data_IF_130168417963
#
_entry.id   IF_130168417963
#
_cell.length_a   1.000
_cell.length_b   1.000
_cell.length_c   1.000
_cell.angle_alpha   90.00
_cell.angle_beta   90.00
_cell.angle_gamma   90.00
#
_symmetry.space_group_name_H-M   'P 1'
#
loop_
_entity.id
_entity.type
_entity.pdbx_description
1 polymer ?
#
# COMPACT_ATOMS: atom_id res chain seq x y z
N UNK A 1 -45.50 -29.53 -21.15
CA UNK A 1 -44.49 -28.49 -21.58
C UNK A 1 -44.09 -27.96 -20.43
N UNK A 2 -43.35 -28.84 -19.35
CA UNK A 2 -43.09 -28.08 -18.43
C UNK A 2 -41.34 -28.40 -18.22
N UNK A 3 -41.10 -29.48 -18.60
CA UNK A 3 -39.02 -29.51 -18.55
C UNK A 3 -38.46 -28.73 -19.63
N UNK A 4 -38.88 -27.93 -20.66
CA UNK A 4 -38.37 -26.83 -21.06
C UNK A 4 -37.69 -25.33 -20.77
N UNK A 5 -38.42 -25.11 -19.48
CA UNK A 5 -38.86 -23.48 -18.89
C UNK A 5 -37.35 -23.84 -18.01
N UNK A 6 -37.06 -25.14 -17.17
CA UNK A 6 -36.31 -25.09 -16.06
C UNK A 6 -34.57 -24.84 -16.80
N UNK A 7 -34.67 -25.38 -17.84
CA UNK A 7 -32.92 -25.51 -18.39
C UNK A 7 -32.43 -23.81 -18.66
N UNK A 8 -33.49 -23.59 -19.16
CA UNK A 8 -33.00 -21.64 -19.38
C UNK A 8 -33.17 -20.68 -17.93
N UNK A 9 -33.57 -21.19 -16.68
CA UNK A 9 -33.52 -20.30 -15.43
C UNK A 9 -32.29 -20.97 -15.42
N UNK A 10 -31.41 -22.09 -15.28
CA UNK A 10 -30.39 -22.96 -14.84
C UNK A 10 -28.74 -22.29 -15.75
N UNK A 11 -29.08 -21.78 -16.83
CA UNK A 11 -28.26 -21.15 -17.33
C UNK A 11 -28.12 -20.07 -17.62
N UNK A 12 -29.00 -19.18 -16.60
CA UNK A 12 -29.10 -18.00 -16.38
C UNK A 12 -28.52 -17.19 -15.17
N UNK A 13 -28.44 -18.40 -14.10
CA UNK A 13 -27.69 -17.84 -12.41
C UNK A 13 -25.96 -18.33 -12.56
N UNK A 14 -25.80 -19.64 -13.85
CA UNK A 14 -24.19 -19.61 -14.36
C UNK A 14 -23.48 -18.60 -14.64
N UNK A 15 -24.11 -17.39 -15.09
CA UNK A 15 -23.87 -16.17 -15.16
C UNK A 15 -23.71 -15.45 -14.13
N UNK A 16 -23.85 -15.60 -12.93
CA UNK A 16 -23.29 -14.73 -11.68
C UNK A 16 -21.34 -14.53 -12.42
N UNK A 17 -21.45 -13.51 -12.49
CA UNK A 17 -19.94 -12.79 -13.27
C UNK A 17 -18.82 -13.32 -12.35
N UNK A 18 -18.07 -14.64 -12.97
CA UNK A 18 -16.59 -14.37 -12.76
C UNK A 18 -16.22 -13.13 -13.11
N UNK A 19 -16.07 -12.05 -12.49
CA UNK A 19 -15.50 -10.88 -12.68
C UNK A 19 -14.24 -11.78 -11.84
N UNK A 20 -12.98 -12.37 -12.50
CA UNK A 20 -11.52 -12.37 -12.16
C UNK A 20 -11.56 -10.92 -12.07
N UNK A 21 -11.38 -10.21 -11.01
CA UNK A 21 -10.56 -9.29 -11.05
C UNK A 21 -9.33 -9.93 -11.80
N UNK A 22 -8.62 -9.43 -12.67
CA UNK A 22 -7.65 -9.61 -13.08
C UNK A 22 -6.39 -8.74 -11.96
N UNK A 23 -5.73 -9.27 -11.37
CA UNK A 23 -4.94 -8.57 -10.38
C UNK A 23 -4.10 -8.15 -11.37
N UNK A 24 -3.92 -6.86 -11.25
CA UNK A 24 -3.13 -5.79 -12.11
C UNK A 24 -1.79 -5.91 -11.72
N UNK A 25 -1.14 -6.31 -10.57
CA UNK A 25 0.55 -6.45 -9.73
C UNK A 25 -0.18 -7.63 -9.02
N UNK A 26 0.06 -8.68 -9.35
CA UNK A 26 0.31 -9.84 -9.35
C UNK A 26 1.44 -10.04 -8.37
N UNK A 27 2.56 -9.47 -8.66
CA UNK A 27 3.84 -9.75 -8.00
C UNK A 27 4.29 -8.09 -7.34
N UNK A 28 4.79 -7.50 -6.69
CA UNK A 28 5.70 -6.23 -6.42
C UNK A 28 6.33 -5.45 -7.52
N UNK A 29 5.17 -4.36 -8.23
CA UNK A 29 5.79 -3.01 -8.92
C UNK A 29 7.23 -3.04 -8.63
N UNK A 30 7.93 -3.12 -10.05
CA UNK A 30 9.19 -2.87 -9.80
C UNK A 30 9.69 -2.13 -11.21
N UNK A 31 10.39 -1.03 -10.74
CA UNK A 31 10.53 0.24 -11.62
C UNK A 31 11.41 1.09 -11.23
N UNK A 32 11.01 2.69 -11.83
CA UNK A 32 11.76 3.99 -11.62
C UNK A 32 10.61 4.64 -10.90
N UNK A 33 11.11 5.68 -10.27
CA UNK A 33 10.04 6.82 -9.43
C UNK A 33 10.90 7.43 -9.25
N UNK A 34 10.90 9.04 -9.89
CA UNK A 34 12.10 10.03 -9.69
C UNK A 34 11.96 10.52 -8.26
N UNK A 35 10.70 10.51 -7.37
CA UNK A 35 10.88 11.07 -6.02
C UNK A 35 12.54 11.31 -5.18
N UNK A 36 12.98 10.13 -4.83
CA UNK A 36 14.13 9.80 -3.55
C UNK A 36 15.03 10.88 -4.48
N UNK A 37 15.25 10.85 -5.69
CA UNK A 37 16.75 11.60 -6.40
C UNK A 37 16.44 13.01 -6.32
N UNK A 38 14.85 13.25 -7.68
CA UNK A 38 15.17 14.21 -7.94
C UNK A 38 13.72 15.45 -7.62
N UNK A 39 13.20 15.23 -6.82
CA UNK A 39 12.22 15.49 -5.96
C UNK A 39 11.27 16.67 -6.90
N UNK A 40 11.49 18.07 -6.86
CA UNK A 40 10.44 18.42 -8.04
C UNK A 40 11.97 18.99 -8.85
N UNK A 41 13.06 18.83 -9.19
CA UNK A 41 13.53 19.12 -10.06
C UNK A 41 13.53 18.11 -11.59
N UNK A 42 12.37 17.81 -12.10
CA UNK A 42 12.13 17.11 -13.10
C UNK A 42 11.59 17.95 -14.62
N UNK A 43 11.69 17.02 -15.20
CA UNK A 43 11.17 17.41 -16.65
C UNK A 43 11.01 16.16 -17.86
N UNK A 44 10.81 16.39 -18.78
CA UNK A 44 10.08 14.98 -19.38
C UNK A 44 11.36 14.04 -20.28
N UNK A 45 12.76 15.04 -19.86
CA UNK A 45 13.97 14.24 -19.93
C UNK A 45 14.58 13.28 -19.10
N UNK A 46 14.01 13.24 -17.84
CA UNK A 46 14.13 12.24 -16.61
C UNK A 46 13.45 11.36 -17.04
N UNK A 47 12.30 11.42 -17.38
CA UNK A 47 11.44 9.66 -17.66
C UNK A 47 12.12 9.37 -18.94
N UNK A 48 12.53 10.11 -20.05
CA UNK A 48 12.74 9.02 -21.06
C UNK A 48 14.45 8.54 -20.84
N UNK A 49 15.35 9.44 -20.19
CA UNK A 49 16.53 9.13 -19.91
C UNK A 49 16.59 7.41 -19.13
N UNK A 50 15.56 7.71 -17.94
CA UNK A 50 14.97 6.47 -16.97
C UNK A 50 14.58 5.43 -17.97
N UNK A 51 13.75 5.53 -19.09
CA UNK A 51 13.39 4.23 -19.63
C UNK A 51 14.85 3.42 -20.79
N UNK A 52 15.55 4.87 -21.16
CA UNK A 52 16.56 4.25 -22.30
C UNK A 52 17.81 3.27 -21.36
N UNK A 53 17.96 3.86 -19.96
CA UNK A 53 18.63 3.36 -19.21
C UNK A 53 17.99 2.24 -18.87
N UNK A 54 16.92 1.67 -18.28
CA UNK A 54 16.61 0.61 -18.22
C UNK A 54 16.49 -0.68 -19.25
N UNK A 55 16.14 -0.43 -20.27
CA UNK A 55 16.50 -0.62 -21.49
C UNK A 55 17.63 -1.11 -21.83
N UNK A 56 18.86 -0.13 -21.84
CA UNK A 56 19.89 -0.14 -22.45
C UNK A 56 20.73 -1.18 -21.52
N UNK A 57 20.33 -1.08 -19.83
CA UNK A 57 20.96 -1.97 -19.08
C UNK A 57 20.65 -3.22 -18.68
N UNK A 58 18.91 -3.65 -19.51
CA UNK A 58 18.40 -4.93 -19.34
C UNK A 58 17.89 -4.95 -17.88
N UNK A 59 17.89 -3.88 -17.25
CA UNK A 59 16.90 -3.83 -16.05
C UNK A 59 15.27 -3.97 -16.22
N UNK A 60 14.61 -3.71 -17.64
CA UNK A 60 13.39 -3.52 -18.00
C UNK A 60 13.43 -5.31 -18.37
N UNK A 61 14.14 -5.94 -19.09
CA UNK A 61 14.06 -7.79 -19.11
C UNK A 61 14.04 -8.46 -18.22
N UNK A 62 14.88 -7.94 -16.94
CA UNK A 62 14.32 -8.43 -15.35
C UNK A 62 13.54 -8.40 -14.31
N UNK A 63 12.47 -7.13 -15.25
CA UNK A 63 10.97 -6.75 -14.71
C UNK A 63 11.21 -5.60 -14.48
N UNK A 64 12.24 -4.60 -14.37
CA UNK A 64 12.08 -3.28 -14.20
C UNK A 64 10.75 -2.62 -15.07
N UNK A 65 9.72 -2.56 -15.07
CA UNK A 65 8.77 -2.17 -16.19
C UNK A 65 7.83 -1.04 -15.52
N UNK A 66 7.65 -0.16 -14.81
CA UNK A 66 7.16 0.86 -14.06
C UNK A 66 8.33 1.75 -13.93
N UNK A 67 7.71 3.06 -14.44
CA UNK A 67 8.32 4.64 -14.53
C UNK A 67 6.88 5.23 -14.30
N UNK A 68 7.44 5.75 -12.94
CA UNK A 68 6.28 6.65 -12.17
C UNK A 68 6.91 8.11 -11.83
N UNK A 69 5.99 9.24 -12.20
CA UNK A 69 5.93 10.37 -12.39
C UNK A 69 5.57 10.87 -11.20
N UNK A 70 6.25 11.13 -9.77
CA UNK A 70 6.22 11.64 -8.78
C UNK A 70 5.32 12.79 -8.66
N UNK A 71 5.17 14.09 -7.45
CA UNK A 71 5.20 14.97 -7.39
C UNK A 71 5.36 16.19 -8.01
N UNK A 72 4.86 17.53 -8.41
CA UNK A 72 5.74 18.73 -9.09
C UNK A 72 5.53 18.63 -10.67
N UNK A 73 4.58 17.70 -11.38
CA UNK A 73 3.85 17.64 -12.43
C UNK A 73 3.21 18.16 -12.84
N UNK A 74 2.17 18.82 -12.29
CA UNK A 74 1.18 19.26 -13.01
C UNK A 74 1.07 21.31 -13.20
N UNK A 75 0.59 20.94 -13.82
CA UNK A 75 0.05 22.68 -14.00
C UNK A 75 -0.42 22.89 -12.52
N UNK A 76 -0.16 24.24 -12.18
CA UNK A 76 -0.53 24.76 -10.93
C UNK A 76 -2.26 25.03 -10.44
N UNK A 77 -2.86 24.86 -12.06
CA UNK A 77 -4.21 24.99 -12.44
C UNK A 77 -4.68 24.27 -13.01
N UNK A 78 -6.62 24.02 -12.66
CA UNK A 78 -7.29 22.75 -13.23
C UNK A 78 -7.52 23.17 -14.39
N UNK A 79 -7.68 22.83 -15.72
CA UNK A 79 -8.39 22.99 -16.28
C UNK A 79 -10.06 23.62 -16.65
N UNK A 80 -10.29 24.54 -17.29
CA UNK A 80 -11.57 24.72 -17.18
C UNK A 80 -12.83 23.90 -16.73
N UNK A 81 -12.35 22.77 -17.43
CA UNK A 81 -13.41 21.51 -17.49
C UNK A 81 -13.34 20.88 -15.68
N UNK A 82 -12.28 21.12 -15.51
CA UNK A 82 -11.86 20.75 -13.84
C UNK A 82 -10.84 19.64 -13.94
N UNK A 83 -11.04 19.05 -14.62
CA UNK A 83 -9.45 18.25 -14.54
C UNK A 83 -8.01 18.72 -14.68
N UNK A 84 -7.15 17.58 -13.88
CA UNK A 84 -5.78 18.09 -13.99
C UNK A 84 -5.09 18.25 -15.48
N UNK A 85 -3.93 19.01 -15.72
CA UNK A 85 -3.22 19.22 -16.60
C UNK A 85 -1.28 18.81 -16.32
N UNK A 86 -0.76 18.84 -17.08
CA UNK A 86 0.48 18.94 -17.32
C UNK A 86 1.10 20.45 -16.89
N UNK A 87 2.37 20.18 -16.45
CA UNK A 87 3.19 21.91 -16.84
C UNK A 87 4.01 22.20 -18.34
N UNK A 88 3.45 22.53 -19.30
CA UNK A 88 4.25 22.19 -20.39
C UNK A 88 4.86 22.58 -20.86
N UNK A 89 6.00 23.42 -19.67
CA UNK A 89 7.05 24.09 -19.79
C UNK A 89 8.34 22.19 -19.27
N UNK A 90 7.66 21.57 -18.27
CA UNK A 90 7.93 20.39 -17.80
C UNK A 90 7.98 19.10 -19.02
N UNK A 91 6.80 19.04 -19.52
CA UNK A 91 6.39 18.27 -20.75
C UNK A 91 5.78 18.67 -21.78
N UNK A 92 6.62 19.31 -22.58
CA UNK A 92 6.41 19.92 -23.82
C UNK A 92 6.20 19.11 -25.09
N UNK A 93 5.96 17.86 -24.98
CA UNK A 93 5.44 16.70 -25.99
C UNK A 93 3.77 16.90 -24.98
N UNK A 94 3.71 16.66 -23.93
CA UNK A 94 2.67 15.90 -23.31
C UNK A 94 2.75 14.60 -22.48
N UNK A 95 2.06 14.25 -21.56
CA UNK A 95 2.03 12.99 -20.59
C UNK A 95 1.37 12.24 -21.58
N UNK A 96 0.98 12.27 -22.84
CA UNK A 96 -0.15 11.40 -23.44
C UNK A 96 1.30 10.74 -24.35
N UNK A 97 2.28 12.23 -25.04
CA UNK A 97 3.30 11.60 -25.67
C UNK A 97 4.50 10.50 -24.44
N UNK A 98 4.80 11.03 -23.55
CA UNK A 98 5.33 10.34 -22.65
C UNK A 98 5.02 9.16 -22.08
N UNK A 99 3.04 8.58 -22.12
CA UNK A 99 3.05 7.28 -22.25
C UNK A 99 3.29 6.47 -22.96
N UNK A 100 2.50 7.57 -24.31
CA UNK A 100 3.07 6.39 -25.84
C UNK A 100 4.75 6.01 -25.50
N UNK A 101 5.54 6.75 -25.27
CA UNK A 101 6.99 6.70 -25.26
C UNK A 101 7.33 5.42 -24.44
N UNK A 102 6.94 5.28 -23.02
CA UNK A 102 6.81 4.43 -22.00
C UNK A 102 6.22 2.63 -22.60
N UNK A 103 5.38 3.12 -22.87
CA UNK A 103 4.03 1.82 -23.50
C UNK A 103 4.88 1.06 -25.15
N UNK A 104 5.57 2.10 -25.70
CA UNK A 104 6.19 1.47 -26.74
C UNK A 104 7.38 0.29 -26.62
N UNK A 105 8.39 0.73 -25.32
CA UNK A 105 9.24 -0.02 -24.66
C UNK A 105 8.40 -1.02 -23.80
N UNK A 106 7.62 -1.34 -23.83
CA UNK A 106 6.71 -2.93 -22.82
C UNK A 106 6.69 -2.28 -21.62
N UNK A 107 6.55 -1.12 -21.12
CA UNK A 107 6.88 -0.65 -19.61
C UNK A 107 5.64 0.12 -19.73
N UNK A 108 4.80 0.43 -18.10
CA UNK A 108 3.69 0.93 -17.86
C UNK A 108 3.89 1.88 -16.89
N UNK A 109 3.11 3.10 -17.49
CA UNK A 109 3.85 4.49 -17.22
C UNK A 109 2.86 4.65 -15.45
N UNK A 110 3.36 5.13 -14.66
CA UNK A 110 2.37 5.34 -13.30
C UNK A 110 2.35 7.20 -13.41
N UNK A 111 1.70 6.88 -12.77
CA UNK A 111 1.32 8.96 -12.45
C UNK A 111 1.18 9.02 -10.36
N UNK A 112 1.18 10.29 -10.08
CA UNK A 112 0.75 10.70 -8.64
C UNK A 112 -0.42 11.95 -9.08
N UNK A 113 -0.96 11.73 -7.85
CA UNK A 113 -2.29 13.01 -7.19
C UNK A 113 -2.29 12.69 -5.59
N UNK A 114 -2.86 13.02 -5.32
CA UNK A 114 -2.96 13.29 -3.85
C UNK A 114 -4.46 13.69 -3.11
N UNK A 115 -4.98 12.61 -2.30
CA UNK A 115 -6.17 12.93 -1.76
C UNK A 115 -7.32 13.95 -0.84
N UNK A 116 -5.89 14.92 -0.82
CA UNK A 116 -6.15 16.39 -0.25
C UNK A 116 -6.31 16.90 -1.26
N UNK A 117 -6.58 18.38 -0.56
CA UNK A 117 -6.91 19.53 -1.75
C UNK A 117 -5.92 20.11 -2.68
N UNK A 118 -4.59 19.54 -1.76
CA UNK A 118 -3.25 20.19 -2.81
C UNK A 118 -2.16 19.28 -2.30
N UNK A 119 -1.25 19.08 -3.43
CA UNK A 119 -0.44 17.76 -2.95
C UNK A 119 0.83 18.35 -2.00
N UNK A 120 1.43 17.65 -1.33
CA UNK A 120 2.76 17.89 -0.78
C UNK A 120 3.55 19.09 -1.30
N UNK A 121 3.80 19.05 -2.53
CA UNK A 121 4.34 19.55 -3.24
C UNK A 121 3.27 21.29 -3.38
N UNK A 122 2.49 21.35 -2.92
CA UNK A 122 1.54 22.74 -3.03
C UNK A 122 0.87 22.50 -4.51
N UNK A 123 0.58 21.95 -5.27
CA UNK A 123 -0.27 21.29 -7.20
C UNK A 123 -1.78 21.14 -6.42
N UNK A 124 -2.09 20.94 -7.24
CA UNK A 124 -3.67 20.74 -7.34
C UNK A 124 -3.85 19.33 -6.92
N UNK A 125 -4.62 19.10 -6.01
CA UNK A 125 -4.99 17.82 -5.32
C UNK A 125 -6.03 17.33 -5.67
N UNK A 126 -6.45 16.01 -5.58
CA UNK A 126 -7.58 15.21 -6.51
C UNK A 126 -8.82 14.89 -5.40
N UNK A 127 -8.90 15.83 -3.85
CA UNK A 127 -10.47 15.96 -3.48
C UNK A 127 -11.45 15.95 -4.19
N UNK A 128 -12.87 15.45 -4.10
CA UNK A 128 -13.75 15.76 -5.20
C UNK A 128 -13.59 16.26 -6.15
N UNK A 129 -12.74 15.45 -6.70
CA UNK A 129 -12.43 15.34 -8.56
C UNK A 129 -11.61 13.92 -8.89
N UNK A 130 -11.98 13.24 -7.65
CA UNK A 130 -11.67 11.73 -8.00
C UNK A 130 -11.93 10.92 -9.14
N UNK A 131 -13.30 10.76 -9.49
CA UNK A 131 -13.68 10.79 -10.73
C UNK A 131 -13.20 11.22 -12.08
N UNK A 132 -13.04 12.39 -12.50
CA UNK A 132 -12.74 13.09 -13.43
C UNK A 132 -10.83 12.79 -13.39
N UNK A 133 -10.26 13.33 -12.22
CA UNK A 133 -9.13 13.15 -12.14
C UNK A 133 -8.58 11.50 -12.96
N UNK A 134 -9.12 10.56 -12.59
CA UNK A 134 -9.32 9.25 -12.69
C UNK A 134 -9.20 8.60 -14.51
N UNK A 135 -10.47 9.65 -15.07
CA UNK A 135 -10.86 9.55 -16.02
C UNK A 135 -9.82 10.14 -17.16
N UNK A 136 -9.22 11.43 -16.69
CA UNK A 136 -8.23 11.53 -17.28
C UNK A 136 -6.92 11.44 -17.23
N UNK A 137 -6.43 10.69 -16.15
CA UNK A 137 -5.14 9.97 -16.32
C UNK A 137 -5.24 8.90 -17.12
N UNK A 138 -6.49 7.96 -17.25
CA UNK A 138 -7.13 6.42 -18.34
C UNK A 138 -6.97 7.51 -19.38
N UNK A 139 -7.11 8.49 -19.71
CA UNK A 139 -6.98 9.05 -21.53
C UNK A 139 -6.22 9.33 -21.57
N UNK A 140 -4.91 9.28 -20.67
CA UNK A 140 -3.48 9.67 -20.58
C UNK A 140 -2.45 7.99 -20.97
N UNK A 141 -3.18 7.36 -20.96
CA UNK A 141 -3.11 5.59 -21.16
C UNK A 141 -1.89 5.66 -19.89
N UNK A 142 -2.54 6.12 -18.39
CA UNK A 142 -1.70 5.88 -17.32
C UNK A 142 -2.30 4.35 -16.97
N UNK A 143 -1.33 3.60 -16.25
CA UNK A 143 -1.69 2.04 -15.77
C UNK A 143 -1.58 2.13 -13.84
N UNK A 144 -1.04 2.92 -13.56
CA UNK A 144 -0.51 3.33 -12.20
C UNK A 144 -0.55 4.45 -11.72
N UNK A 145 -1.35 4.42 -10.12
CA UNK A 145 -1.66 6.06 -9.52
C UNK A 145 -0.85 5.45 -8.01
N UNK A 146 -0.06 6.75 -7.44
CA UNK A 146 0.61 6.80 -6.51
C UNK A 146 -0.81 7.75 -5.98
N UNK A 147 -1.32 7.73 -5.01
CA UNK A 147 -2.29 8.30 -4.44
C UNK A 147 -1.40 9.34 -2.84
N UNK A 148 -1.27 9.64 -2.77
CA UNK A 148 -0.53 10.40 -1.53
C UNK A 148 -1.87 10.96 -0.43
N UNK A 149 -1.16 11.82 0.87
CA UNK A 149 -2.42 12.39 1.75
C UNK A 149 -2.08 13.41 2.21
N UNK A 150 -1.62 14.44 1.61
CA UNK A 150 -1.10 15.78 2.30
C UNK A 150 -2.80 16.22 2.23
N UNK A 151 -2.45 17.72 3.40
CA UNK A 151 -3.57 18.44 2.68
C UNK A 151 -5.22 17.94 3.05
N UNK A 152 -5.37 16.23 3.57
CA UNK A 152 -6.69 15.86 3.67
C UNK A 152 -6.86 16.95 5.06
N UNK A 153 -8.12 17.23 5.08
CA UNK A 153 -8.76 18.03 6.42
C UNK A 153 -9.41 16.97 7.06
N UNK A 154 -9.10 17.46 8.31
CA UNK A 154 -9.93 16.46 9.51
C UNK A 154 -11.05 16.88 9.75
N UNK A 155 -11.93 15.50 9.95
CA UNK A 155 -13.61 15.54 9.87
C UNK A 155 -13.75 15.93 11.64
N UNK A 156 -14.59 17.24 12.06
CA UNK A 156 -14.73 17.05 13.03
C UNK A 156 -15.81 15.96 13.58
N UNK A 157 -15.13 15.15 15.11
CA UNK A 157 -16.06 13.55 15.09
C UNK A 157 -15.31 12.11 14.87
N UNK A 158 -14.55 12.74 13.84
CA UNK A 158 -13.91 11.46 13.07
C UNK A 158 -12.41 11.22 13.40
N UNK A 159 -11.65 10.56 13.81
CA UNK A 159 -10.18 9.82 13.54
C UNK A 159 -9.50 10.55 12.33
N UNK A 160 -8.60 10.43 11.92
CA UNK A 160 -7.64 10.51 10.85
C UNK A 160 -7.69 9.05 10.03
N UNK A 161 -7.54 8.30 10.91
CA UNK A 161 -7.99 6.78 10.32
C UNK A 161 -9.17 6.58 9.13
N UNK A 162 -10.01 6.78 10.14
CA UNK A 162 -11.34 7.62 9.77
C UNK A 162 -11.64 7.75 8.71
N UNK A 163 -11.12 9.98 8.48
CA UNK A 163 -11.24 10.15 7.29
C UNK A 163 -10.41 9.68 5.78
N UNK A 164 -9.11 8.94 6.30
CA UNK A 164 -8.54 8.67 5.33
C UNK A 164 -9.15 7.55 4.51
N UNK A 165 -9.30 6.61 5.38
CA UNK A 165 -10.35 5.21 4.43
C UNK A 165 -11.55 5.64 3.86
N UNK A 166 -12.17 6.75 4.03
CA UNK A 166 -13.32 6.88 3.60
C UNK A 166 -12.87 7.43 2.26
N UNK A 167 -12.17 8.81 2.05
CA UNK A 167 -11.57 9.74 1.04
C UNK A 167 -10.63 8.30 0.56
N UNK A 168 -9.90 7.05 0.46
CA UNK A 168 -9.17 6.46 -0.04
C UNK A 168 -10.58 5.34 -0.89
N UNK A 169 -11.42 5.05 -0.07
CA UNK A 169 -12.48 4.10 -0.25
C UNK A 169 -12.87 4.53 -1.61
N UNK A 170 -12.98 5.86 -1.86
CA UNK A 170 -13.81 6.25 -3.05
C UNK A 170 -12.82 5.81 -4.68
N UNK A 171 -12.35 5.95 -4.30
CA UNK A 171 -10.61 5.21 -5.85
C UNK A 171 -10.99 3.81 -6.23
N UNK A 172 -11.59 2.90 -4.95
CA UNK A 172 -11.58 1.25 -5.02
C UNK A 172 -12.33 0.84 -6.36
N UNK A 173 -13.58 1.85 -6.09
CA UNK A 173 -14.62 1.53 -7.24
C UNK A 173 -14.49 2.27 -8.93
N UNK A 174 -14.06 3.07 -8.98
CA UNK A 174 -13.48 4.05 -9.60
C UNK A 174 -11.61 3.11 -11.07
N UNK A 175 -10.82 3.05 -10.06
CA UNK A 175 -9.90 2.41 -11.12
C UNK A 175 -9.93 1.15 -11.73
N UNK A 176 -10.59 0.29 -10.79
CA UNK A 176 -10.52 -1.27 -11.16
C UNK A 176 -10.87 -1.39 -13.05
N UNK A 177 -11.87 -0.61 -13.15
CA UNK A 177 -12.96 -0.68 -14.58
C UNK A 177 -11.91 0.39 -15.72
N UNK A 178 -10.96 0.66 -15.32
CA UNK A 178 -9.66 1.37 -16.13
C UNK A 178 -8.72 0.76 -16.31
N UNK A 179 -8.44 -0.37 -15.06
CA UNK A 179 -7.10 -0.83 -15.63
C UNK A 179 -5.94 -0.34 -14.48
N UNK A 180 -6.01 0.37 -13.56
CA UNK A 180 -4.92 1.58 -13.31
C UNK A 180 -4.77 0.77 -11.90
N UNK A 181 -3.51 0.61 -11.63
CA UNK A 181 -2.87 -0.35 -10.45
C UNK A 181 -2.70 0.89 -9.34
N UNK A 182 -3.64 0.72 -8.30
CA UNK A 182 -3.55 1.53 -7.03
C UNK A 182 -2.23 1.49 -5.66
N UNK A 183 -1.77 2.84 -5.60
CA UNK A 183 -0.17 2.75 -4.34
C UNK A 183 -1.42 3.71 -3.65
N UNK A 184 -1.73 3.01 -2.41
CA UNK A 184 -2.12 3.72 -1.40
C UNK A 184 -1.43 4.24 0.00
N UNK A 185 -0.83 5.63 -0.12
CA UNK A 185 -0.52 6.09 1.00
C UNK A 185 -0.72 6.25 2.21
N UNK A 186 -2.29 5.76 2.52
CA UNK A 186 -3.02 6.02 3.15
C UNK A 186 -2.80 6.25 4.76
N UNK A 187 -2.23 4.72 5.04
CA UNK A 187 -1.73 3.88 6.36
C UNK A 187 -0.41 4.96 6.93
N UNK A 188 0.23 5.29 6.28
CA UNK A 188 1.51 6.67 6.55
C UNK A 188 0.79 7.62 7.38
N UNK A 189 -0.54 8.02 7.30
CA UNK A 189 -1.39 9.58 8.02
C UNK A 189 -1.95 8.85 9.51
N UNK A 190 -2.12 7.70 9.34
CA UNK A 190 -2.94 7.33 10.59
C UNK A 190 -2.40 6.35 11.79
N UNK A 191 -1.12 5.54 10.93
CA UNK A 191 -0.22 5.01 11.60
C UNK A 191 0.14 5.45 12.73
N UNK A 192 -0.07 6.23 14.07
CA UNK A 192 1.02 6.40 15.47
C UNK A 192 1.94 5.64 15.89
N UNK A 193 3.15 6.23 16.09
CA UNK A 193 4.17 5.08 16.81
C UNK A 193 3.75 5.12 17.99
N UNK A 194 2.71 4.88 18.77
CA UNK A 194 2.40 4.72 19.98
C UNK A 194 1.92 3.54 20.28
N UNK A 195 2.76 1.94 19.53
CA UNK A 195 2.28 0.82 19.62
C UNK A 195 2.14 0.02 21.22
N UNK A 196 0.79 0.25 21.62
CA UNK A 196 0.41 -0.96 22.29
C UNK A 196 0.25 -2.12 21.23
N UNK A 197 0.91 -3.35 21.86
CA UNK A 197 1.03 -4.68 21.02
C UNK A 197 -0.88 -4.86 22.20
N UNK A 198 -1.44 -5.18 20.96
CA UNK A 198 -2.97 -5.48 20.98
C UNK A 198 -3.00 -6.71 20.42
N UNK A 199 -4.38 -7.81 20.92
CA UNK A 199 -5.13 -8.74 19.93
C UNK A 199 -6.09 -7.91 18.88
N UNK A 200 -6.02 -9.01 18.16
CA UNK A 200 -7.30 -7.75 16.84
C UNK A 200 -8.00 -8.95 15.78
N UNK A 201 -8.85 -8.77 15.01
CA UNK A 201 -9.19 -9.40 13.87
C UNK A 201 -7.91 -9.23 13.14
N UNK A 202 -7.55 -10.42 12.37
CA UNK A 202 -6.96 -11.11 11.23
C UNK A 202 -7.56 -10.31 10.16
N UNK A 203 -6.79 -9.08 9.80
CA UNK A 203 -7.72 -8.54 7.96
C UNK A 203 -6.11 -7.73 8.02
N UNK A 204 -5.35 -8.53 7.57
CA UNK A 204 -3.86 -8.31 7.19
C UNK A 204 -3.48 -7.00 6.65
N UNK A 205 -3.62 -6.38 8.01
CA UNK A 205 -2.83 -4.78 7.59
C UNK A 205 -1.66 -4.83 8.30
N UNK A 206 -0.57 -4.10 7.86
CA UNK A 206 0.33 -3.46 7.89
C UNK A 206 1.09 -4.17 9.20
N UNK A 207 0.20 -3.66 10.60
CA UNK A 207 0.51 -4.02 11.65
C UNK A 207 0.82 -5.40 11.99
N UNK A 208 0.09 -6.14 11.10
CA UNK A 208 -0.07 -7.49 11.90
C UNK A 208 1.50 -8.38 10.94
N UNK A 209 1.85 -7.66 9.84
CA UNK A 209 3.08 -8.10 9.54
C UNK A 209 4.34 -8.34 10.57
N UNK A 210 4.61 -9.62 10.97
CA UNK A 210 5.85 -9.48 11.97
C UNK A 210 6.87 -10.50 11.29
N UNK A 211 8.03 -9.83 11.20
CA UNK A 211 9.22 -10.87 10.95
C UNK A 211 10.00 -11.46 12.32
N UNK A 212 10.27 -12.61 11.71
CA UNK A 212 11.45 -13.48 12.84
C UNK A 212 12.93 -13.59 12.15
N UNK A 213 13.92 -12.76 13.42
CA UNK A 213 15.26 -13.27 12.76
C UNK A 213 15.57 -14.67 13.17
N UNK A 214 16.69 -15.05 12.43
CA UNK A 214 17.46 -16.42 13.48
C UNK A 214 17.57 -16.51 14.65
N UNK A 215 17.92 -15.27 15.21
CA UNK A 215 18.24 -15.31 16.42
C UNK A 215 17.27 -15.15 17.19
N UNK A 216 15.81 -15.03 17.28
CA UNK A 216 14.10 -15.44 17.40
C UNK A 216 13.80 -13.95 18.12
N UNK A 217 14.30 -12.94 17.25
CA UNK A 217 13.43 -11.37 17.31
C UNK A 217 12.30 -11.55 17.12
N UNK A 218 11.27 -10.96 17.36
CA UNK A 218 10.34 -10.51 16.56
C UNK A 218 10.07 -9.39 16.42
N UNK A 219 10.23 -8.66 14.81
CA UNK A 219 9.96 -7.44 14.37
C UNK A 219 8.92 -7.02 13.85
N UNK A 220 8.30 -5.69 13.69
CA UNK A 220 7.31 -5.14 12.89
C UNK A 220 7.91 -3.88 12.22
N UNK A 221 8.58 -4.96 10.61
CA UNK A 221 9.10 -4.09 9.90
C UNK A 221 8.38 -2.97 9.59
N UNK A 222 6.99 -2.40 9.33
CA UNK A 222 6.14 -1.68 9.09
C UNK A 222 6.01 -0.45 10.57
N UNK A 223 5.87 -1.15 11.30
CA UNK A 223 5.52 -0.12 12.45
C UNK A 223 7.18 0.03 13.13
N UNK A 224 7.98 0.93 12.83
CA UNK A 224 9.44 1.48 12.84
C UNK A 224 10.38 0.73 12.85
N UNK A 225 10.23 -0.91 12.27
CA UNK A 225 11.21 -1.58 12.55
C UNK A 225 11.34 -1.76 14.37
N UNK A 226 10.51 -2.36 15.13
CA UNK A 226 10.93 -2.11 16.58
C UNK A 226 10.74 -3.52 16.73
N UNK A 227 11.45 -3.84 17.95
CA UNK A 227 11.32 -5.78 18.17
C UNK A 227 10.78 -6.12 19.37
N UNK A 228 9.55 -7.17 19.34
CA UNK A 228 8.84 -7.24 20.51
C UNK A 228 9.65 -7.78 21.73
N UNK A 229 9.45 -7.00 23.02
CA UNK A 229 9.86 -7.17 23.76
C UNK A 229 9.16 -7.08 25.46
N UNK A 230 9.85 -7.57 26.38
CA UNK A 230 9.33 -7.53 27.81
C UNK A 230 9.99 -6.57 28.46
N UNK A 231 8.99 -5.76 29.29
CA UNK A 231 9.55 -5.04 30.34
C UNK A 231 8.71 -5.43 31.75
N UNK A 232 8.89 -5.80 32.74
CA UNK A 232 8.41 -6.29 33.57
C UNK A 232 7.62 -7.55 32.87
N UNK A 233 5.81 -7.38 33.16
CA UNK A 233 5.30 -8.31 32.92
C UNK A 233 4.21 -7.91 31.11
N UNK A 234 4.50 -6.27 30.71
CA UNK A 234 4.15 -6.01 30.06
C UNK A 234 4.98 -6.38 28.58
N UNK A 235 4.42 -7.04 27.80
CA UNK A 235 4.73 -6.89 26.17
C UNK A 235 5.10 -5.27 25.88
N UNK A 236 5.94 -5.19 24.98
CA UNK A 236 5.88 -3.55 24.06
C UNK A 236 6.79 -3.99 23.05
N UNK A 237 6.64 -2.85 22.01
CA UNK A 237 7.79 -3.20 20.86
C UNK A 237 8.91 -1.72 21.40
N UNK A 238 10.36 -2.14 20.68
CA UNK A 238 11.05 -0.79 21.25
C UNK A 238 12.36 -1.30 20.29
N UNK A 239 13.05 -0.44 20.50
CA UNK A 239 14.39 -0.79 19.11
C UNK A 239 14.56 -2.03 19.21
N UNK A 240 15.60 -2.60 18.13
CA UNK A 240 16.16 -4.09 18.29
C UNK A 240 17.42 -3.78 18.43
N UNK A 241 17.76 -4.57 19.83
CA UNK A 241 18.60 -4.88 20.32
C UNK A 241 19.57 -6.02 20.38
N UNK A 242 18.40 -7.17 20.24
CA UNK A 242 18.91 -8.51 20.70
C UNK A 242 18.98 -8.62 21.76
N UNK A 243 18.94 -7.90 23.01
CA UNK A 243 18.46 -8.40 24.56
C UNK A 243 18.17 -9.57 24.78
N UNK A 244 18.13 -9.93 26.11
CA UNK A 244 17.50 -11.58 26.64
C UNK A 244 15.86 -10.37 26.65
N UNK A 245 15.57 -9.66 26.75
CA UNK A 245 13.98 -9.50 26.76
C UNK A 245 13.42 -9.43 25.53
N UNK A 246 13.91 -9.30 23.87
CA UNK A 246 13.67 -9.13 22.82
C UNK A 246 13.92 -10.76 22.43
N UNK A 247 14.64 -11.78 22.71
CA UNK A 247 14.46 -13.44 22.54
C UNK A 247 13.46 -13.50 22.91
N UNK A 248 12.82 -14.35 21.86
CA UNK A 248 11.45 -15.40 21.81
C UNK A 248 12.10 -16.51 21.07
N UNK A 249 11.88 -17.94 21.69
CA UNK A 249 11.87 -18.91 21.49
C UNK A 249 10.54 -19.32 20.68
N UNK A 250 10.51 -20.08 19.60
CA UNK A 250 9.32 -20.32 19.01
C UNK A 250 9.20 -21.93 18.98
N UNK A 251 7.96 -23.21 18.84
CA UNK A 251 8.40 -24.15 19.07
C UNK A 251 7.00 -24.81 17.86
N UNK A 252 6.84 -26.15 17.59
CA UNK A 252 6.05 -26.13 16.37
C UNK A 252 4.54 -26.20 17.35
N UNK A 253 4.11 -26.31 18.41
CA UNK A 253 3.19 -26.11 19.46
C UNK A 253 2.72 -24.43 18.84
N UNK A 254 3.73 -23.48 18.38
CA UNK A 254 3.17 -22.31 18.33
C UNK A 254 3.37 -20.92 19.66
N UNK A 255 3.98 -21.72 21.01
CA UNK A 255 4.13 -21.22 21.80
C UNK A 255 5.54 -20.10 21.99
N UNK A 256 5.31 -19.00 22.24
CA UNK A 256 6.17 -17.56 22.34
C UNK A 256 6.96 -17.46 23.63
N UNK A 257 8.05 -18.30 23.67
CA UNK A 257 8.90 -17.73 25.13
C UNK A 257 10.34 -16.84 25.62
N UNK A 258 9.84 -16.03 25.91
CA UNK A 258 10.77 -15.14 26.35
C UNK A 258 11.80 -15.42 26.90
N UNK A 259 13.36 -15.00 26.37
CA UNK A 259 14.67 -15.63 26.98
C UNK A 259 14.68 -15.12 28.35
N UNK A 260 14.54 -13.50 28.80
CA UNK A 260 14.44 -13.17 30.04
C UNK A 260 14.20 -13.29 31.12
N UNK A 261 11.99 -13.63 30.65
CA UNK A 261 11.49 -14.20 31.95
C UNK A 261 10.46 -15.91 31.99
N UNK A 262 11.20 -16.56 30.90
CA UNK A 262 10.86 -18.05 31.01
C UNK A 262 9.14 -17.89 30.36
N UNK A 263 8.43 -16.99 30.61
CA UNK A 263 7.41 -16.93 29.98
C UNK A 263 7.11 -16.84 28.94
N UNK A 264 5.29 -17.65 28.88
CA UNK A 264 4.99 -17.46 27.74
C UNK A 264 4.37 -15.72 27.34
N UNK A 265 4.30 -16.00 26.20
CA UNK A 265 3.34 -14.70 25.40
C UNK A 265 2.11 -15.32 25.62
N UNK A 266 1.11 -14.23 26.10
CA UNK A 266 -0.54 -14.93 26.64
C UNK A 266 -1.40 -13.34 26.13
N UNK A 267 -2.25 -14.28 25.08
CA UNK A 267 -3.64 -12.95 25.23
C UNK A 267 -4.61 -13.24 26.48
N UNK A 268 -5.35 -12.72 26.76
CA UNK A 268 -6.48 -12.34 27.72
C UNK A 268 -7.14 -10.97 27.47
N UNK A 269 -8.36 -11.15 27.15
CA UNK A 269 -9.41 -9.86 27.27
C UNK A 269 -8.90 -8.96 26.38
N UNK A 270 -8.22 -9.25 24.93
CA UNK A 270 -7.97 -8.43 23.86
C UNK A 270 -6.45 -7.96 24.46
N UNK A 271 -5.69 -8.01 25.43
CA UNK A 271 -4.54 -7.75 26.24
C UNK A 271 -3.15 -8.70 25.58
N UNK A 272 -2.03 -8.36 25.44
CA UNK A 272 -1.11 -8.89 25.31
C UNK A 272 -0.18 -8.66 26.57
N UNK A 273 0.37 -9.98 27.21
CA UNK A 273 1.29 -10.36 28.24
C UNK A 273 1.93 -11.34 28.57
N UNK A 274 3.23 -11.41 29.03
CA UNK A 274 3.89 -13.08 29.56
C UNK A 274 3.25 -13.27 30.99
N UNK A 275 3.16 -14.73 30.98
CA UNK A 275 2.55 -15.23 32.02
C UNK A 275 3.67 -17.05 31.74
N UNK A 276 3.30 -17.55 32.94
CA UNK A 276 3.64 -19.20 33.03
C UNK A 276 2.97 -19.77 31.92
N UNK A 277 4.32 -20.75 31.08
CA UNK A 277 3.63 -21.62 29.81
C UNK A 277 2.78 -22.82 30.49
N UNK A 278 1.93 -22.64 30.44
CA UNK A 278 0.77 -24.13 30.21
C UNK A 278 0.63 -24.96 29.09
N UNK A 279 0.44 -25.75 29.45
CA UNK A 279 0.17 -26.94 28.37
C UNK A 279 -1.18 -26.46 27.89
N UNK A 280 -1.16 -26.59 26.42
CA UNK A 280 -2.08 -26.67 25.41
C UNK A 280 -3.35 -25.41 26.02
N UNK A 281 -2.62 -24.36 26.17
CA UNK A 281 -3.78 -23.37 26.42
C UNK A 281 -3.68 -22.30 25.08
N UNK A 282 -4.88 -22.60 24.48
CA UNK A 282 -5.34 -21.83 23.72
C UNK A 282 -4.63 -20.27 23.66
N UNK A 283 -5.06 -19.99 24.85
CA UNK A 283 -4.21 -18.30 24.92
C UNK A 283 -2.89 -18.38 24.85
N UNK A 284 -1.93 -19.06 24.48
CA UNK A 284 -0.57 -19.04 24.19
C UNK A 284 -0.16 -19.68 23.15
N UNK A 285 -0.83 -19.93 22.01
CA UNK A 285 -0.02 -20.98 20.93
C UNK A 285 -0.91 -19.71 19.78
N UNK A 286 0.16 -18.82 19.29
CA UNK A 286 0.62 -18.41 18.01
C UNK A 286 0.89 -19.13 16.90
N UNK A 287 -0.20 -18.67 15.83
CA UNK A 287 0.68 -18.91 14.24
C UNK A 287 1.64 -18.37 14.00
N UNK A 288 2.96 -18.81 13.47
CA UNK A 288 4.06 -18.01 13.12
C UNK A 288 4.71 -18.85 12.11
N UNK A 289 4.86 -18.06 10.63
CA UNK A 289 5.02 -18.82 9.53
C UNK A 289 6.57 -19.61 9.78
N UNK A 290 6.68 -20.92 9.31
CA UNK A 290 7.58 -21.73 9.47
C UNK A 290 8.92 -21.37 8.58
#
# INVERSE_FOLDING_TARGET
MQLRKAVRSALQLLLAARLSSSMLSPTPPMGFNDWARFECAINQTVFTDAVDAMVSTGLRDVGFKLVTIDDCWSDHNRTSNGSLTWDTKLFPNGLIWLSDYIHKNKMNFGIYSDAGILTCGGYQGSYNHEEIDAKTFASWGVDYLKLDGCNVDSVPGQSDEETYRQIYERWHPILPPLNITFSESAPAYFVNDKNPVASGKCNATEEQFWNISPQGTISAPFAGNACLSVKGSSVVTENCTSAPGQIWTHGIAGYLVNQATKQCLTEKNSSISVAKCGDELDSQVFEIPL
#
